data_IF_214697885402
#
_entry.id   IF_214697885402
#
_cell.length_a   1.000
_cell.length_b   1.000
_cell.length_c   1.000
_cell.angle_alpha   90.00
_cell.angle_beta   90.00
_cell.angle_gamma   90.00
#
_symmetry.space_group_name_H-M   'P 1'
#
loop_
_entity.id
_entity.type
_entity.pdbx_description
1 polymer ?
#
# COMPACT_ATOMS: atom_id res chain seq x y z
N UNK A 1 17.63 8.17 -8.84
CA UNK A 1 16.83 9.45 -8.14
C UNK A 1 16.56 9.54 -6.99
N UNK A 2 16.51 10.27 -5.95
CA UNK A 2 16.37 10.90 -4.68
C UNK A 2 14.58 10.86 -4.10
N UNK A 3 14.64 9.93 -2.88
CA UNK A 3 13.21 10.46 -2.73
C UNK A 3 13.27 10.18 -0.77
N UNK A 4 12.36 10.84 -0.48
CA UNK A 4 12.26 10.75 1.26
C UNK A 4 11.06 10.63 1.36
N UNK A 5 10.77 9.57 2.50
CA UNK A 5 9.72 8.95 3.22
C UNK A 5 9.34 10.03 4.44
N UNK A 6 7.99 9.98 4.56
CA UNK A 6 7.45 10.70 5.68
C UNK A 6 6.12 10.03 6.30
N UNK A 7 5.63 10.02 7.46
CA UNK A 7 4.24 9.76 8.12
C UNK A 7 3.67 10.67 7.27
N UNK A 8 2.30 10.01 6.32
CA UNK A 8 1.46 10.76 6.05
C UNK A 8 0.88 11.92 7.01
N UNK A 9 -0.02 12.97 6.40
CA UNK A 9 -0.73 13.72 7.02
C UNK A 9 -2.53 13.76 6.24
N UNK A 10 -3.32 14.15 7.20
CA UNK A 10 -4.83 14.06 6.41
C UNK A 10 -4.57 15.18 5.46
N UNK A 11 -4.05 16.06 5.17
CA UNK A 11 -3.64 16.88 3.93
C UNK A 11 -3.30 15.98 2.58
N UNK A 12 -2.49 15.09 2.74
CA UNK A 12 -1.61 14.39 1.64
C UNK A 12 -2.72 13.80 0.83
N UNK A 13 -3.83 13.86 0.95
CA UNK A 13 -5.10 12.82 0.33
C UNK A 13 -5.38 13.67 -1.12
N UNK A 14 -5.48 14.97 -0.95
CA UNK A 14 -6.03 16.01 -1.96
C UNK A 14 -4.41 15.99 -2.92
N UNK A 15 -3.43 15.72 -2.74
CA UNK A 15 -2.06 15.27 -3.50
C UNK A 15 -2.37 13.83 -4.11
N UNK A 16 -2.31 12.84 -3.52
CA UNK A 16 -2.77 11.34 -3.56
C UNK A 16 -3.80 11.69 -4.84
N UNK A 17 -4.57 11.88 -4.58
CA UNK A 17 -6.16 11.54 -5.83
C UNK A 17 -5.77 12.39 -6.86
N UNK A 18 -5.44 13.64 -6.83
CA UNK A 18 -4.73 14.19 -7.75
C UNK A 18 -3.97 13.63 -9.08
N UNK A 19 -3.42 12.17 -8.50
CA UNK A 19 -2.65 11.81 -9.31
C UNK A 19 -2.74 10.15 -9.61
N UNK A 20 -3.43 9.93 -8.81
CA UNK A 20 -3.75 8.37 -8.81
C UNK A 20 -4.47 7.58 -9.81
N UNK A 21 -5.09 8.01 -10.87
CA UNK A 21 -5.65 7.99 -12.16
C UNK A 21 -5.07 7.94 -13.24
N UNK A 22 -4.29 9.19 -13.13
CA UNK A 22 -3.21 8.76 -14.06
C UNK A 22 -1.43 7.91 -14.30
N UNK A 23 -1.18 7.90 -12.65
CA UNK A 23 -0.55 6.27 -12.57
C UNK A 23 -0.72 5.05 -12.86
N UNK A 24 -1.62 4.43 -12.53
CA UNK A 24 -2.48 3.78 -13.11
C UNK A 24 -3.19 3.56 -14.54
N UNK A 25 -3.25 4.52 -15.17
CA UNK A 25 -3.41 4.94 -16.56
C UNK A 25 -5.42 4.61 -16.68
N UNK A 26 -5.79 4.67 -15.25
CA UNK A 26 -7.62 4.41 -14.97
C UNK A 26 -7.99 4.67 -13.99
N UNK A 27 -9.23 4.99 -13.94
CA UNK A 27 -9.73 5.15 -12.71
C UNK A 27 -9.84 3.91 -11.59
N UNK A 28 -8.88 4.54 -10.55
CA UNK A 28 -8.70 4.11 -9.27
C UNK A 28 -8.96 4.97 -7.78
N UNK A 29 -8.91 5.80 -7.55
CA UNK A 29 -9.49 6.97 -6.79
C UNK A 29 -10.88 6.91 -5.77
N UNK A 30 -11.87 5.87 -7.25
CA UNK A 30 -12.40 5.08 -6.12
C UNK A 30 -12.37 4.26 -4.84
N UNK A 31 -11.36 3.67 -5.20
CA UNK A 31 -10.43 2.74 -4.01
C UNK A 31 -9.96 3.50 -2.86
N UNK A 32 -9.42 4.24 -3.09
CA UNK A 32 -8.74 5.21 -1.95
C UNK A 32 -9.82 6.46 -1.60
N UNK A 33 -10.97 6.40 -0.51
CA UNK A 33 -12.04 7.22 -0.17
C UNK A 33 -11.08 7.91 0.81
N UNK A 34 -11.69 9.49 1.17
CA UNK A 34 -11.30 10.48 2.29
C UNK A 34 -10.93 9.82 3.61
N UNK A 35 -11.57 9.14 4.39
CA UNK A 35 -11.35 8.25 5.49
C UNK A 35 -10.54 7.69 5.97
N UNK A 36 -9.74 7.40 4.41
CA UNK A 36 -8.40 6.60 4.55
C UNK A 36 -6.97 7.53 5.22
N UNK A 37 -7.36 8.91 4.54
CA UNK A 37 -6.09 9.79 5.04
C UNK A 37 -6.63 10.67 6.35
N UNK A 38 -8.11 10.44 6.48
CA UNK A 38 -8.34 11.25 7.89
C UNK A 38 -8.23 10.23 8.93
N UNK A 39 -8.22 9.15 8.99
CA UNK A 39 -8.19 8.25 9.95
C UNK A 39 -6.69 7.34 10.74
N UNK A 40 -5.80 6.85 9.16
CA UNK A 40 -4.99 5.95 9.38
C UNK A 40 -3.67 6.89 8.15
N UNK A 41 -3.55 8.14 8.21
CA UNK A 41 -2.52 8.82 8.20
C UNK A 41 -1.10 8.60 8.88
N UNK A 42 -1.43 8.57 10.21
CA UNK A 42 -0.55 8.23 10.98
C UNK A 42 0.33 7.03 11.47
N UNK A 43 -0.10 5.54 10.20
CA UNK A 43 0.43 4.77 9.93
C UNK A 43 0.53 4.24 8.39
N UNK A 44 0.06 5.16 7.29
CA UNK A 44 0.55 5.38 5.93
C UNK A 44 1.50 6.43 5.59
N UNK A 45 2.20 6.17 4.28
CA UNK A 45 3.69 6.93 4.37
C UNK A 45 3.09 7.54 2.85
N UNK A 46 4.16 9.30 2.69
CA UNK A 46 4.35 9.73 1.52
C UNK A 46 5.64 9.46 1.15
N UNK A 47 6.33 9.56 -0.12
CA UNK A 47 7.30 9.34 -0.28
C UNK A 47 7.70 10.89 -1.74
N UNK A 48 8.15 11.69 -0.89
CA UNK A 48 8.64 13.51 -2.35
C UNK A 48 9.86 13.18 -2.35
N UNK A 49 10.29 13.86 -3.52
CA UNK A 49 11.24 13.63 -4.29
C UNK A 49 11.77 15.33 -3.90
N UNK A 50 13.27 15.54 -4.38
CA UNK A 50 13.97 16.48 -4.05
C UNK A 50 13.44 17.63 -4.49
N UNK A 51 12.42 18.07 -5.06
CA UNK A 51 11.83 19.24 -5.46
C UNK A 51 10.50 19.12 -4.52
N UNK A 52 9.93 18.29 -3.64
CA UNK A 52 8.81 18.34 -3.11
C UNK A 52 7.89 17.54 -3.32
N UNK A 53 7.73 17.04 -4.19
CA UNK A 53 6.54 16.25 -5.75
C UNK A 53 6.60 15.23 -5.48
N UNK A 54 5.24 14.76 -5.08
CA UNK A 54 4.81 12.79 -4.53
C UNK A 54 5.31 11.84 -5.79
N UNK A 55 6.45 11.03 -5.12
CA UNK A 55 6.80 9.88 -5.54
C UNK A 55 6.38 8.88 -5.44
N UNK A 56 5.41 9.29 -4.48
CA UNK A 56 4.94 7.68 -3.82
C UNK A 56 4.14 7.75 -2.69
N UNK A 57 3.38 6.75 -2.50
CA UNK A 57 2.66 6.46 -0.95
C UNK A 57 2.32 4.97 -0.38
N UNK A 58 2.07 5.06 0.73
CA UNK A 58 1.55 3.68 0.62
C UNK A 58 0.67 3.80 2.13
N UNK A 59 -0.68 3.25 2.14
CA UNK A 59 -1.84 3.52 3.00
C UNK A 59 -1.83 1.98 4.07
N UNK A 60 -1.44 2.27 5.11
CA UNK A 60 -1.45 1.03 6.02
C UNK A 60 -2.43 0.66 7.11
N UNK A 61 -2.81 0.34 7.88
CA UNK A 61 -3.52 0.16 8.94
C UNK A 61 -2.78 -0.94 10.01
N UNK A 62 -3.57 -0.72 11.21
CA UNK A 62 -3.49 -1.37 11.79
C UNK A 62 -4.78 -2.24 12.44
N UNK A 63 -4.82 -3.40 12.22
CA UNK A 63 -6.57 -4.41 12.61
C UNK A 63 -7.21 -3.72 14.40
N UNK A 64 -8.36 -3.42 14.54
CA UNK A 64 -8.99 -3.33 15.58
C UNK A 64 -9.30 -4.33 16.00
N UNK A 65 -9.68 -5.11 14.88
CA UNK A 65 -10.47 -6.39 15.13
C UNK A 65 -9.54 -7.82 15.41
N UNK A 66 -8.38 -7.33 14.61
CA UNK A 66 -7.19 -9.09 14.88
C UNK A 66 -5.95 -7.97 15.56
N UNK A 67 -5.84 -8.48 16.72
CA UNK A 67 -4.67 -7.78 17.62
C UNK A 67 -3.41 -8.16 16.91
N UNK A 68 -2.90 -7.42 16.64
CA UNK A 68 -1.25 -7.86 16.43
C UNK A 68 -0.94 -8.35 14.91
N UNK A 69 -2.16 -7.49 14.43
CA UNK A 69 -2.08 -7.67 12.89
C UNK A 69 -2.11 -5.95 12.10
N UNK A 70 -1.28 -6.34 10.96
CA UNK A 70 -1.52 -4.74 10.25
C UNK A 70 -1.74 -5.04 8.88
N UNK A 71 -2.41 -4.17 7.92
CA UNK A 71 -3.19 -4.26 6.55
C UNK A 71 -2.12 -3.16 5.84
N UNK A 72 -2.30 -3.51 4.55
CA UNK A 72 -1.73 -2.77 3.05
C UNK A 72 -3.00 -2.61 2.95
N UNK A 73 -3.90 -1.57 2.28
CA UNK A 73 -4.75 -1.20 1.52
C UNK A 73 -4.18 -0.38 -0.02
N UNK A 74 -3.52 0.02 0.11
CA UNK A 74 -3.16 0.99 -1.32
C UNK A 74 -2.00 1.64 -1.23
N UNK A 75 -1.16 1.19 -2.41
CA UNK A 75 0.18 1.38 -2.23
C UNK A 75 0.55 2.10 -3.93
N UNK A 76 1.17 3.66 -4.33
CA UNK A 76 1.44 3.81 -5.68
C UNK A 76 2.70 4.30 -5.76
N UNK A 77 3.29 3.95 -6.47
CA UNK A 77 4.70 4.65 -7.15
C UNK A 77 4.94 5.44 -8.48
N UNK A 78 5.12 6.54 -8.27
CA UNK A 78 5.09 7.65 -9.48
C UNK A 78 5.78 7.01 -10.38
N UNK A 79 5.24 6.82 -11.86
CA UNK A 79 6.33 6.29 -13.24
C UNK A 79 6.94 6.34 -13.40
N UNK A 80 7.85 7.91 -12.61
CA UNK A 80 9.35 8.00 -13.20
C UNK A 80 9.93 7.13 -11.76
N UNK A 81 9.75 7.21 -10.56
CA UNK A 81 10.30 5.93 -9.86
C UNK A 81 10.32 4.70 -9.89
N UNK A 82 9.92 4.13 -10.71
CA UNK A 82 9.35 2.71 -10.95
C UNK A 82 10.98 2.11 -10.83
N UNK A 83 10.84 0.97 -10.74
CA UNK A 83 12.22 0.11 -10.61
C UNK A 83 13.76 1.17 -9.78
N UNK A 84 12.92 1.97 -8.89
CA UNK A 84 14.27 2.67 -8.20
C UNK A 84 13.99 2.10 -6.73
N UNK A 85 13.39 1.04 -6.51
CA UNK A 85 13.23 0.36 -5.29
C UNK A 85 12.42 1.22 -4.55
N UNK A 86 11.75 2.56 -4.85
CA UNK A 86 11.18 2.81 -3.77
C UNK A 86 9.68 2.40 -2.76
N UNK A 87 9.17 1.83 -3.96
CA UNK A 87 7.90 0.57 -3.17
C UNK A 87 8.71 -0.24 -2.19
N UNK A 88 9.89 -1.13 -2.05
CA UNK A 88 10.69 -1.61 -1.46
C UNK A 88 10.47 -1.02 0.04
N UNK A 89 11.16 0.14 0.19
CA UNK A 89 11.51 1.41 1.22
C UNK A 89 10.27 1.92 1.72
N UNK A 90 9.20 1.73 1.17
CA UNK A 90 7.73 1.97 1.58
C UNK A 90 7.08 1.30 2.63
N UNK A 91 7.32 -0.31 1.90
CA UNK A 91 6.96 -1.37 2.77
C UNK A 91 7.71 -1.67 4.00
N UNK A 92 9.22 -1.94 3.74
CA UNK A 92 10.34 -2.00 4.98
C UNK A 92 9.85 -0.64 6.10
N UNK A 93 9.49 0.80 5.78
CA UNK A 93 9.28 1.68 6.78
C UNK A 93 7.66 1.16 7.15
N UNK A 94 6.96 0.69 6.27
CA UNK A 94 5.40 0.53 7.17
C UNK A 94 6.15 -0.96 7.87
N UNK A 95 6.76 -2.25 7.88
CA UNK A 95 6.90 -3.30 8.56
C UNK A 95 7.90 -2.60 10.06
N UNK A 96 8.41 -1.45 9.76
CA UNK A 96 8.83 -1.07 11.28
C UNK A 96 7.48 -0.49 12.09
N UNK A 97 7.00 0.55 11.40
CA UNK A 97 6.07 0.98 11.85
C UNK A 97 4.64 -0.03 12.43
N UNK A 98 4.95 -1.34 11.77
CA UNK A 98 3.69 -2.42 12.46
C UNK A 98 4.73 -3.41 13.00
N UNK A 99 5.47 -3.42 13.48
CA UNK A 99 7.04 -4.09 14.67
C UNK A 99 6.65 -2.98 15.74
N UNK A 100 6.62 -1.84 15.71
CA UNK A 100 6.49 -1.30 16.52
C UNK A 100 4.94 -0.59 17.62
N UNK A 101 4.06 -1.06 16.81
CA UNK A 101 2.99 -1.47 17.08
C UNK A 101 2.38 -2.54 17.83
N UNK A 102 3.13 -3.36 18.11
CA UNK A 102 3.44 -4.75 18.23
C UNK A 102 2.87 -5.93 17.25
N UNK A 103 2.79 -5.84 15.98
CA UNK A 103 2.46 -6.08 14.96
C UNK A 103 2.96 -7.84 14.71
N UNK A 104 2.42 -9.02 14.48
CA UNK A 104 3.59 -9.49 14.03
C UNK A 104 3.20 -10.12 12.81
N UNK A 105 2.50 -9.67 12.12
CA UNK A 105 2.18 -9.91 10.30
C UNK A 105 1.39 -8.81 9.57
N UNK A 106 1.48 -8.52 8.03
CA UNK A 106 0.61 -7.95 7.64
C UNK A 106 -0.27 -8.65 6.54
N UNK A 107 -0.70 -8.11 6.36
CA UNK A 107 -2.03 -9.18 5.11
C UNK A 107 -2.06 -7.57 4.00
N UNK A 108 -2.42 -7.97 2.79
CA UNK A 108 -2.57 -7.32 1.79
C UNK A 108 -3.70 -8.58 0.50
N UNK A 109 -4.23 -7.47 -0.26
CA UNK A 109 -4.72 -8.51 -1.19
C UNK A 109 -4.89 -8.04 -2.75
N UNK A 110 -4.82 -8.52 -3.62
CA UNK A 110 -4.95 -8.25 -5.45
C UNK A 110 -5.57 -8.75 -5.93
N UNK A 111 -6.22 -7.82 -7.39
CA UNK A 111 -6.90 -9.03 -8.55
C UNK A 111 -6.03 -9.98 -8.77
N UNK A 112 -6.25 -11.05 -9.80
CA UNK A 112 -5.73 -12.37 -10.11
C UNK A 112 -4.71 -11.68 -11.04
N UNK A 113 -5.53 -10.88 -11.74
CA UNK A 113 -4.56 -10.39 -13.73
C UNK A 113 -3.60 -9.39 -13.24
N UNK A 114 -3.48 -8.99 -11.83
CA UNK A 114 -2.31 -7.94 -10.74
C UNK A 114 -0.85 -8.70 -10.97
N UNK A 115 -0.78 -9.88 -12.09
CA UNK A 115 0.76 -10.23 -11.86
C UNK A 115 2.02 -9.47 -11.67
N UNK A 116 2.00 -8.47 -12.02
CA UNK A 116 3.11 -7.06 -11.30
C UNK A 116 2.83 -7.05 -9.90
N UNK A 117 1.91 -6.85 -8.72
CA UNK A 117 1.22 -7.16 -7.88
C UNK A 117 1.87 -8.16 -6.97
N UNK A 118 1.58 -9.13 -7.97
CA UNK A 118 1.87 -10.32 -6.90
C UNK A 118 3.71 -10.70 -7.12
N UNK A 119 4.05 -10.57 -8.20
CA UNK A 119 5.48 -10.46 -7.95
C UNK A 119 6.36 -9.72 -7.02
N UNK A 120 5.64 -8.63 -6.84
CA UNK A 120 6.71 -7.09 -5.98
C UNK A 120 6.57 -8.16 -4.60
N UNK A 121 4.73 -8.26 -4.02
CA UNK A 121 4.44 -8.77 -3.02
C UNK A 121 5.65 -10.52 -2.47
N UNK A 122 5.77 -11.03 -3.90
CA UNK A 122 6.29 -12.09 -3.44
C UNK A 122 7.74 -12.00 -2.98
N UNK A 123 8.14 -10.99 -3.73
CA UNK A 123 10.17 -10.61 -3.57
C UNK A 123 10.13 -9.51 -2.36
N UNK A 124 8.94 -9.34 -1.69
CA UNK A 124 8.67 -8.79 0.26
C UNK A 124 8.85 -9.94 1.00
N UNK A 125 8.56 -10.79 0.51
CA UNK A 125 8.28 -12.43 1.59
C UNK A 125 7.09 -12.84 2.10
N UNK A 126 6.10 -12.35 0.96
CA UNK A 126 4.71 -12.34 1.23
C UNK A 126 4.29 -14.07 0.82
N UNK A 127 3.77 -14.97 1.57
CA UNK A 127 3.33 -16.07 1.36
C UNK A 127 2.14 -15.32 0.11
N UNK A 128 1.50 -15.74 -0.30
CA UNK A 128 0.83 -15.52 -1.63
C UNK A 128 -0.23 -17.07 -2.37
N UNK A 129 -1.27 -16.61 -1.51
CA UNK A 129 -2.52 -17.85 -1.55
C UNK A 129 -3.64 -17.14 -2.88
N UNK A 130 -4.03 -18.19 -3.44
CA UNK A 130 -5.31 -18.05 -4.48
C UNK A 130 -4.96 -18.16 -5.73
N UNK A 131 -5.76 -17.86 -6.97
CA UNK A 131 -7.40 -16.73 -6.19
C UNK A 131 -7.90 -17.48 -5.23
N UNK A 132 -8.69 -16.81 -4.14
CA UNK A 132 -9.89 -17.50 -4.03
C UNK A 132 -11.00 -17.15 -4.18
N UNK A 133 -11.82 -18.06 -4.05
CA UNK A 133 -13.26 -17.24 -5.33
C UNK A 133 -13.89 -16.94 -4.17
N UNK A 134 -14.89 -15.89 -4.75
CA UNK A 134 -15.32 -14.64 -4.24
C UNK A 134 -15.05 -14.18 -2.84
N UNK A 135 -13.88 -13.91 -2.84
CA UNK A 135 -13.13 -13.39 -1.15
C UNK A 135 -13.55 -12.18 -1.49
N UNK A 136 -13.45 -11.46 -2.18
CA UNK A 136 -14.22 -9.97 -2.37
C UNK A 136 -15.27 -9.77 -2.39
N UNK A 137 -16.71 -10.93 -2.24
CA UNK A 137 -18.07 -11.16 -2.95
C UNK A 137 -18.31 -11.34 -4.03
N UNK A 138 -19.29 -12.22 -4.62
CA UNK A 138 -19.78 -12.99 -5.37
C UNK A 138 -18.94 -12.67 -6.63
N UNK A 139 -18.41 -13.41 -6.81
CA UNK A 139 -17.76 -13.60 -8.73
C UNK A 139 -16.48 -12.06 -8.54
N UNK A 140 -16.11 -12.33 -7.47
CA UNK A 140 -14.76 -11.32 -7.41
C UNK A 140 -13.82 -12.20 -6.16
N UNK A 141 -12.84 -12.73 -7.39
CA UNK A 141 -11.61 -13.68 -6.90
C UNK A 141 -10.45 -13.00 -6.44
N UNK A 142 -9.98 -13.29 -5.63
CA UNK A 142 -8.52 -12.21 -4.82
C UNK A 142 -7.21 -13.28 -4.80
N UNK A 143 -6.07 -12.50 -5.10
CA UNK A 143 -5.31 -13.58 -4.26
C UNK A 143 -4.80 -12.72 -3.11
N UNK A 144 -4.52 -13.51 -2.34
CA UNK A 144 -4.21 -13.09 -0.33
C UNK A 144 -2.66 -12.97 -0.24
N UNK A 145 -2.38 -12.20 0.58
CA UNK A 145 -0.78 -11.76 0.66
C UNK A 145 -0.96 -11.89 2.45
N UNK A 146 -0.20 -12.82 2.83
CA UNK A 146 0.23 -13.35 4.36
C UNK A 146 1.93 -12.80 4.38
N UNK A 147 2.62 -11.79 5.37
CA UNK A 147 3.95 -12.49 5.61
C UNK A 147 3.91 -12.09 7.25
N UNK A 148 4.94 -12.65 8.30
CA UNK A 148 5.32 -12.80 9.08
C UNK A 148 6.24 -11.68 9.44
N UNK A 149 6.01 -11.18 10.50
CA UNK A 149 6.87 -9.48 10.66
C UNK A 149 8.04 -10.33 11.94
#
# INVERSE_FOLDING_TARGET
MDSTISTAQATDYDEIIAVVDDWWGRPVAGLLPRLFLDHFHRTSLVARDSDGALAGFLIGLLSPSQAGRAYIHFVGVAPAFRGSGLGRRLYERFFTIAREAGCAGVGAITAPVNTGSIAFHQSMGFTVTGPQQGYDGPGKDMVVFDRPL
#
